data_IF_045238570439
#
_entry.id   IF_045238570439
#
_cell.length_a   1.000
_cell.length_b   1.000
_cell.length_c   1.000
_cell.angle_alpha   90.00
_cell.angle_beta   90.00
_cell.angle_gamma   90.00
#
_symmetry.space_group_name_H-M   'P 1'
#
loop_
_entity.id
_entity.type
_entity.pdbx_description
1 polymer ?
#
# COMPACT_ATOMS: atom_id res chain seq x y z
N UNK A 1 2.98 16.93 16.40
CA UNK A 1 2.72 15.69 16.63
C UNK A 1 4.00 14.97 16.06
N UNK A 2 4.42 14.01 16.59
CA UNK A 2 5.55 13.09 16.78
C UNK A 2 5.93 12.97 14.68
N UNK A 3 7.04 12.78 14.20
CA UNK A 3 6.91 12.16 13.03
C UNK A 3 7.45 10.54 12.46
N UNK A 4 7.66 10.35 11.54
CA UNK A 4 7.96 8.75 11.38
C UNK A 4 9.29 8.55 12.41
N UNK A 5 10.28 8.98 11.99
CA UNK A 5 11.59 9.00 12.42
C UNK A 5 11.80 9.43 13.85
N UNK A 6 10.66 10.18 14.42
CA UNK A 6 10.96 10.05 16.42
C UNK A 6 10.47 8.83 16.54
N UNK A 7 8.81 8.36 16.28
CA UNK A 7 8.49 6.95 16.30
C UNK A 7 9.14 5.96 16.27
N UNK A 8 9.94 5.91 15.31
CA UNK A 8 11.16 5.10 14.73
C UNK A 8 12.05 4.55 15.79
N UNK A 9 12.30 6.36 16.86
CA UNK A 9 13.52 6.12 17.23
C UNK A 9 12.78 5.69 19.26
N UNK A 10 11.97 5.87 19.02
CA UNK A 10 11.24 5.41 20.23
C UNK A 10 10.71 4.09 20.68
N UNK A 11 10.77 3.46 19.48
CA UNK A 11 10.44 1.94 19.40
C UNK A 11 11.79 1.14 19.54
N UNK A 12 12.58 2.13 18.71
CA UNK A 12 14.55 0.97 19.40
C UNK A 12 14.92 1.38 20.51
N UNK A 13 14.01 2.77 21.43
CA UNK A 13 14.74 2.95 22.62
C UNK A 13 14.52 1.76 23.55
N UNK A 14 15.47 0.82 24.02
CA UNK A 14 15.57 0.19 25.07
C UNK A 14 15.11 0.31 26.44
N UNK A 15 14.91 1.94 27.15
CA UNK A 15 14.95 2.44 27.86
C UNK A 15 12.86 2.73 28.20
N UNK A 16 12.46 2.63 26.95
CA UNK A 16 10.79 2.47 26.75
C UNK A 16 10.14 1.09 27.13
N UNK A 17 9.21 1.37 27.71
CA UNK A 17 8.22 0.18 28.29
C UNK A 17 7.76 -0.57 26.91
N UNK A 18 7.64 -1.66 27.03
CA UNK A 18 7.34 -2.70 25.31
C UNK A 18 5.97 -2.22 24.73
N UNK A 19 5.02 -1.75 25.89
CA UNK A 19 3.90 -1.24 25.64
C UNK A 19 3.91 0.12 24.79
N UNK A 20 4.64 1.04 25.37
CA UNK A 20 5.14 2.19 24.66
C UNK A 20 6.13 2.39 22.93
N UNK A 21 6.62 1.24 23.27
CA UNK A 21 7.31 0.81 21.58
C UNK A 21 6.76 0.13 20.80
N UNK A 22 5.41 -0.23 21.24
CA UNK A 22 4.56 -1.52 20.68
C UNK A 22 3.64 -0.44 19.97
N UNK A 23 3.02 0.90 20.81
CA UNK A 23 2.07 2.16 20.22
C UNK A 23 3.07 3.10 19.56
N UNK A 24 3.88 3.13 19.55
CA UNK A 24 4.99 3.87 18.98
C UNK A 24 5.05 2.98 17.36
N UNK A 25 4.91 1.77 17.32
CA UNK A 25 4.96 1.24 15.69
C UNK A 25 3.52 1.60 15.58
N UNK A 26 2.68 1.72 16.36
CA UNK A 26 1.45 1.67 15.26
C UNK A 26 1.22 2.96 14.97
N UNK A 27 2.04 3.76 16.10
CA UNK A 27 1.51 5.33 15.34
C UNK A 27 2.77 6.02 14.01
N UNK A 28 3.78 4.49 13.63
CA UNK A 28 4.06 5.14 12.89
C UNK A 28 3.47 4.40 11.57
N UNK A 29 2.68 3.98 11.62
CA UNK A 29 1.63 3.41 10.18
C UNK A 29 0.56 4.48 9.94
N UNK A 30 0.43 5.44 10.71
CA UNK A 30 -0.64 6.74 10.69
C UNK A 30 0.48 7.50 9.96
N UNK A 31 1.70 7.22 10.26
CA UNK A 31 2.45 8.15 9.15
C UNK A 31 3.12 7.63 7.40
N UNK A 32 2.87 6.10 7.72
CA UNK A 32 3.57 5.17 6.38
C UNK A 32 2.60 3.63 6.37
N UNK A 33 1.31 3.07 5.77
CA UNK A 33 0.66 2.45 5.52
C UNK A 33 0.74 2.13 4.29
N UNK A 34 1.14 1.06 3.85
CA UNK A 34 0.71 0.51 2.28
C UNK A 34 -0.20 -0.26 1.97
N UNK A 35 -0.19 -1.11 2.62
CA UNK A 35 -1.39 -2.06 3.02
C UNK A 35 -3.02 -0.95 3.27
N UNK A 36 -2.56 0.20 4.01
CA UNK A 36 -3.98 1.01 5.13
C UNK A 36 -3.17 0.35 6.80
N UNK A 37 -3.69 1.32 7.22
CA UNK A 37 -3.35 1.02 8.82
C UNK A 37 -3.82 -0.28 9.60
N UNK A 38 -4.51 -1.17 8.95
CA UNK A 38 -5.03 -2.26 9.93
C UNK A 38 -4.42 -3.23 8.93
N UNK A 39 -4.71 -3.65 7.87
CA UNK A 39 -4.06 -4.52 6.91
C UNK A 39 -2.55 -4.48 7.08
N UNK A 40 -1.91 -3.66 7.00
CA UNK A 40 -0.53 -3.22 7.65
C UNK A 40 0.08 -3.67 8.78
N UNK A 41 -0.62 -3.49 9.81
CA UNK A 41 -0.78 -3.74 11.12
C UNK A 41 -0.28 -5.48 11.22
N UNK A 42 -1.87 -6.09 10.85
CA UNK A 42 -2.07 -7.47 10.46
C UNK A 42 -0.94 -8.33 9.50
N UNK A 43 -0.56 -7.56 8.75
CA UNK A 43 0.67 -7.97 7.99
C UNK A 43 1.83 -8.05 8.61
N UNK A 44 2.74 -6.91 9.60
CA UNK A 44 3.61 -7.03 10.14
C UNK A 44 3.48 -8.05 11.40
N UNK A 45 2.46 -8.60 12.00
CA UNK A 45 1.92 -9.05 13.25
C UNK A 45 2.23 -10.57 12.80
N UNK A 46 1.39 -10.98 11.05
CA UNK A 46 1.53 -12.35 10.81
C UNK A 46 3.24 -12.40 10.21
N UNK A 47 4.11 -11.76 10.03
CA UNK A 47 4.98 -11.96 9.58
C UNK A 47 6.06 -12.26 10.31
N UNK A 48 5.68 -11.82 11.24
CA UNK A 48 6.97 -11.52 12.55
C UNK A 48 6.97 -11.86 13.87
N UNK A 49 5.39 -12.66 13.76
CA UNK A 49 5.02 -13.51 14.81
C UNK A 49 4.44 -12.59 16.06
N UNK A 50 4.31 -11.51 16.07
CA UNK A 50 3.44 -10.53 16.97
C UNK A 50 2.07 -11.03 17.22
N UNK A 51 1.97 -11.00 18.52
CA UNK A 51 0.48 -11.24 18.63
C UNK A 51 0.01 -9.74 18.64
N UNK A 52 -1.17 -9.69 18.03
CA UNK A 52 -1.93 -8.64 17.54
C UNK A 52 -2.44 -7.66 19.05
N UNK A 53 -3.24 -8.81 19.97
CA UNK A 53 -3.25 -8.31 21.28
C UNK A 53 -2.70 -7.87 22.45
N UNK A 54 -1.42 -8.61 22.62
CA UNK A 54 -0.03 -8.81 23.00
C UNK A 54 0.13 -7.33 23.32
N UNK A 55 0.03 -6.58 25.20
CA UNK A 55 0.27 -5.56 25.24
C UNK A 55 2.27 -5.60 25.46
N UNK A 56 2.56 -6.75 25.80
CA UNK A 56 4.26 -6.28 26.03
C UNK A 56 5.03 -7.36 24.42
N UNK A 57 4.84 -7.21 23.67
CA UNK A 57 5.46 -8.50 22.36
C UNK A 57 7.10 -8.17 22.36
N UNK A 58 7.33 -9.01 21.78
CA UNK A 58 8.77 -9.36 22.37
C UNK A 58 9.61 -8.65 21.51
N UNK A 59 10.49 -7.80 21.98
CA UNK A 59 11.29 -6.15 22.24
C UNK A 59 12.04 -6.75 20.23
N UNK A 60 12.66 -8.12 19.93
CA UNK A 60 13.46 -7.98 18.38
C UNK A 60 12.35 -8.32 17.26
N UNK A 61 11.16 -8.76 17.75
CA UNK A 61 9.88 -8.72 16.58
C UNK A 61 9.44 -7.55 16.89
N UNK A 62 8.90 -6.59 17.81
CA UNK A 62 8.61 -5.09 16.98
C UNK A 62 10.06 -4.15 16.60
N UNK A 63 11.48 -5.02 16.53
CA UNK A 63 12.55 -4.33 16.03
C UNK A 63 12.17 -4.81 14.57
N UNK A 64 12.05 -6.20 14.18
CA UNK A 64 12.56 -6.91 12.78
C UNK A 64 11.09 -5.77 12.09
N UNK A 65 9.66 -5.89 12.37
CA UNK A 65 8.68 -5.16 12.03
C UNK A 65 8.82 -3.60 11.83
N UNK A 66 9.31 -3.11 12.37
CA UNK A 66 9.86 -1.81 12.56
C UNK A 66 10.97 -1.59 10.97
N UNK A 67 11.94 -2.34 10.97
CA UNK A 67 13.20 -2.90 9.96
C UNK A 67 12.37 -2.79 9.08
N UNK A 68 11.41 -3.60 8.25
CA UNK A 68 10.87 -3.84 7.17
C UNK A 68 9.52 -2.63 6.87
N UNK A 69 9.40 -1.70 8.14
CA UNK A 69 8.17 -0.86 7.63
C UNK A 69 9.19 -0.05 6.98
N UNK A 70 10.19 0.14 7.69
CA UNK A 70 11.46 1.44 7.36
C UNK A 70 11.95 1.19 5.66
N UNK A 71 12.21 -0.20 5.57
CA UNK A 71 12.85 -0.79 4.01
C UNK A 71 11.18 -0.60 3.21
N UNK A 72 10.46 -0.86 3.47
CA UNK A 72 9.10 -0.33 2.81
C UNK A 72 9.26 1.53 2.42
N UNK A 73 9.48 1.54 2.77
CA UNK A 73 9.47 3.20 3.44
C UNK A 73 10.77 4.25 2.28
N UNK A 74 11.52 3.50 2.54
CA UNK A 74 12.71 4.03 1.66
C UNK A 74 12.47 3.96 0.85
N UNK A 75 11.72 3.04 0.05
CA UNK A 75 11.92 2.35 -1.11
C UNK A 75 10.41 3.50 -1.85
N UNK A 76 9.57 3.56 -0.93
CA UNK A 76 8.37 4.73 -1.71
C UNK A 76 8.86 6.21 -1.80
N UNK A 77 10.04 6.52 -0.59
CA UNK A 77 9.97 8.09 -0.49
C UNK A 77 11.08 8.35 -1.82
N UNK A 78 12.50 6.93 -2.13
CA UNK A 78 13.26 6.74 -3.22
C UNK A 78 12.20 6.96 -4.77
N UNK A 79 11.10 6.61 -4.69
CA UNK A 79 10.00 6.62 -5.97
C UNK A 79 9.36 7.91 -5.89
N UNK A 80 9.00 8.65 -4.63
CA UNK A 80 8.33 10.16 -4.52
C UNK A 80 9.31 11.18 -4.95
N UNK A 81 10.33 10.65 -4.78
CA UNK A 81 11.53 11.93 -5.19
C UNK A 81 12.13 11.65 -6.70
N UNK A 82 12.10 10.52 -6.75
CA UNK A 82 12.17 10.64 -8.99
C UNK A 82 11.11 11.10 -9.65
N UNK A 83 9.81 10.72 -9.01
CA UNK A 83 8.68 11.33 -9.38
C UNK A 83 8.59 12.58 -9.54
N UNK A 84 8.78 13.35 -8.63
CA UNK A 84 8.64 14.88 -8.01
C UNK A 84 9.96 15.62 -9.02
N UNK A 85 11.31 14.67 -9.33
CA UNK A 85 12.06 15.34 -10.11
C UNK A 85 11.60 15.36 -11.81
N UNK A 86 11.24 13.78 -11.63
CA UNK A 86 10.72 14.12 -13.26
C UNK A 86 9.46 14.74 -13.78
N UNK A 87 8.60 15.32 -12.94
CA UNK A 87 7.29 15.97 -13.03
C UNK A 87 8.08 18.09 -13.09
N UNK A 88 9.09 18.15 -12.16
CA UNK A 88 9.75 19.78 -12.01
C UNK A 88 10.31 19.38 -13.78
N UNK A 89 11.05 18.17 -14.40
CA UNK A 89 11.31 18.58 -15.57
C UNK A 89 10.16 18.88 -16.86
N UNK A 90 9.69 18.15 -16.80
CA UNK A 90 8.40 17.46 -17.75
C UNK A 90 7.44 19.30 -17.55
N UNK A 91 7.31 19.82 -16.27
CA UNK A 91 6.80 21.35 -16.31
C UNK A 91 7.74 22.49 -16.66
N UNK A 92 9.25 22.46 -16.87
CA UNK A 92 9.93 23.21 -17.45
C UNK A 92 10.03 23.13 -18.89
N UNK A 93 9.70 21.78 -19.85
CA UNK A 93 9.88 21.60 -21.00
C UNK A 93 8.42 21.77 -21.23
N UNK A 94 7.47 22.05 -20.74
CA UNK A 94 6.00 22.01 -21.47
C UNK A 94 5.75 20.61 -21.76
N UNK A 95 5.96 19.89 -21.49
CA UNK A 95 5.21 18.52 -21.79
C UNK A 95 4.13 17.82 -20.84
N UNK A 96 4.27 18.71 -19.60
CA UNK A 96 3.72 18.31 -17.95
C UNK A 96 1.74 17.93 -18.74
N UNK A 97 1.22 17.11 -18.87
CA UNK A 97 -0.37 16.45 -19.11
C UNK A 97 -0.78 15.77 -17.75
N UNK A 98 -0.96 16.50 -16.87
CA UNK A 98 -2.02 15.48 -15.68
C UNK A 98 -2.87 14.47 -16.27
N UNK A 99 -3.02 13.67 -15.70
CA UNK A 99 -3.77 11.77 -15.93
C UNK A 99 -4.05 11.33 -14.44
N UNK A 100 -4.93 10.66 -15.22
CA UNK A 100 -4.77 9.24 -13.90
C UNK A 100 -4.11 8.73 -12.92
N UNK A 101 -2.81 8.46 -13.37
CA UNK A 101 -1.63 8.46 -12.51
C UNK A 101 -1.05 9.26 -11.70
N UNK A 102 -1.44 11.09 -12.05
CA UNK A 102 -1.16 11.98 -11.09
C UNK A 102 -2.19 11.71 -10.10
N UNK A 103 -3.43 11.57 -10.86
CA UNK A 103 -4.40 11.71 -9.50
C UNK A 103 -4.12 9.91 -8.72
N UNK A 104 -3.85 9.14 -8.80
CA UNK A 104 -3.38 8.40 -8.04
C UNK A 104 -2.56 9.04 -7.02
N UNK A 105 -1.50 9.11 -7.61
CA UNK A 105 0.03 9.69 -6.88
C UNK A 105 -0.60 10.42 -5.73
N UNK A 106 -1.33 11.71 -6.44
CA UNK A 106 -1.67 12.52 -5.55
C UNK A 106 -2.44 11.55 -4.27
N UNK A 107 -3.28 11.06 -4.63
CA UNK A 107 -4.19 9.78 -3.49
C UNK A 107 -2.91 9.21 -2.73
N UNK A 108 -2.30 8.92 -3.03
CA UNK A 108 -0.96 7.88 -2.12
C UNK A 108 0.50 8.99 -1.45
N UNK A 109 -0.21 10.21 -1.84
CA UNK A 109 1.08 10.75 -1.00
C UNK A 109 1.52 10.43 -0.05
N UNK A 110 3.05 10.19 0.14
CA UNK A 110 3.37 9.68 1.81
C UNK A 110 3.11 8.15 1.53
N UNK A 111 2.41 6.99 0.37
CA UNK A 111 2.85 5.69 0.64
C UNK A 111 1.63 5.17 1.58
N UNK A 112 0.64 6.18 1.93
CA UNK A 112 -0.68 5.13 2.86
C UNK A 112 -1.18 4.73 1.20
N UNK A 113 -1.75 3.39 2.14
CA UNK A 113 -2.70 2.95 1.31
C UNK A 113 -2.19 2.62 -0.26
N UNK A 114 -0.77 2.87 -0.93
CA UNK A 114 -0.69 2.82 -2.18
C UNK A 114 -1.39 1.09 -2.82
N UNK A 115 -1.04 0.38 -2.10
CA UNK A 115 -1.11 -1.44 -2.35
C UNK A 115 -2.43 -1.66 -1.32
N UNK A 116 -3.33 -0.87 -0.97
CA UNK A 116 -4.52 -0.86 -0.20
C UNK A 116 -5.34 -2.44 -0.20
N UNK A 117 -5.06 -2.70 0.98
CA UNK A 117 -5.81 -4.29 0.99
C UNK A 117 -7.12 -3.80 2.45
N UNK A 118 -8.05 -4.49 1.53
CA UNK A 118 -9.27 -3.85 2.55
C UNK A 118 -9.73 -5.54 3.39
N UNK A 119 -9.33 -5.90 2.83
CA UNK A 119 -9.52 -7.86 3.85
C UNK A 119 -7.95 -8.27 4.42
N UNK A 120 -8.14 -7.38 5.92
CA UNK A 120 -6.49 -7.75 6.57
C UNK A 120 -6.28 -9.13 6.46
N UNK A 121 -6.80 -10.11 6.22
CA UNK A 121 -7.16 -11.87 6.20
C UNK A 121 -6.32 -12.21 4.61
N UNK A 122 -6.19 -11.18 4.08
CA UNK A 122 -5.92 -11.67 2.42
C UNK A 122 -4.88 -10.44 2.09
N UNK A 123 -3.65 -10.69 2.35
CA UNK A 123 -2.34 -9.54 1.73
C UNK A 123 -1.51 -10.36 1.07
N UNK A 124 -0.34 -9.87 0.11
CA UNK A 124 0.79 -10.53 -0.05
C UNK A 124 1.28 -11.00 1.03
N UNK A 125 2.00 -11.82 0.64
CA UNK A 125 3.08 -12.82 2.12
C UNK A 125 4.54 -12.27 1.74
N UNK A 126 4.81 -11.36 0.63
CA UNK A 126 6.03 -10.98 0.58
C UNK A 126 6.09 -9.57 1.29
N UNK A 127 7.56 -9.49 1.80
CA UNK A 127 7.63 -8.41 2.64
C UNK A 127 7.46 -6.81 2.17
N UNK A 128 7.17 -5.80 2.42
CA UNK A 128 6.45 -4.93 1.95
C UNK A 128 7.40 -4.16 1.17
N UNK A 129 8.82 -4.05 1.11
CA UNK A 129 9.53 -3.64 0.38
C UNK A 129 9.62 -3.72 -0.71
N UNK A 130 9.51 -5.77 -0.94
CA UNK A 130 9.26 -5.98 -2.52
C UNK A 130 7.51 -5.90 -2.81
N UNK A 131 7.08 -5.90 -2.47
CA UNK A 131 5.33 -5.56 -3.23
C UNK A 131 5.38 -4.02 -3.47
N UNK A 132 6.19 -3.20 -2.85
CA UNK A 132 6.26 -1.75 -3.35
C UNK A 132 7.38 -1.58 -4.75
N UNK A 133 8.03 -2.31 -4.86
CA UNK A 133 9.07 -2.57 -5.53
C UNK A 133 8.17 -3.45 -6.59
N UNK A 134 7.80 -4.05 -7.01
CA UNK A 134 6.66 -4.79 -8.31
C UNK A 134 5.80 -3.75 -8.31
N UNK A 135 4.97 -2.65 -7.92
CA UNK A 135 3.70 -1.99 -7.99
C UNK A 135 4.66 -0.70 -8.84
N UNK A 136 5.94 -0.47 -8.49
CA UNK A 136 6.71 0.88 -8.68
C UNK A 136 7.04 0.41 -10.17
N UNK A 137 7.96 -0.80 -9.87
CA UNK A 137 8.08 -1.29 -11.71
C UNK A 137 6.97 -1.43 -12.82
N UNK A 138 5.54 -1.80 -12.09
CA UNK A 138 4.75 -1.84 -12.73
C UNK A 138 3.83 -0.23 -13.02
N UNK A 139 4.24 0.91 -12.66
CA UNK A 139 4.22 1.71 -12.93
C UNK A 139 4.79 2.60 -13.81
N UNK A 140 5.72 2.01 -14.20
CA UNK A 140 7.05 2.54 -15.09
C UNK A 140 7.05 1.99 -16.18
N UNK A 141 6.68 0.31 -16.42
CA UNK A 141 6.33 -0.21 -17.19
C UNK A 141 5.08 -0.09 -18.43
N UNK A 142 4.60 -0.31 -19.10
CA UNK A 142 3.28 -0.97 -19.92
C UNK A 142 2.24 -1.41 -19.48
N UNK A 143 1.11 -1.10 -19.27
CA UNK A 143 -0.21 -1.45 -18.86
C UNK A 143 -0.34 -3.01 -18.88
N UNK A 144 -0.22 -3.70 -17.68
CA UNK A 144 -0.57 -5.64 -17.94
C UNK A 144 -2.18 -5.42 -18.12
N UNK A 145 -2.29 -6.95 -17.81
CA UNK A 145 -3.86 -7.80 -17.96
C UNK A 145 -3.77 -8.39 -16.43
N UNK A 146 -2.96 -8.24 -15.43
CA UNK A 146 -2.31 -9.60 -14.89
C UNK A 146 -2.28 -8.28 -13.50
N UNK A 147 -2.57 -8.72 -12.46
CA UNK A 147 -1.83 -8.00 -10.93
C UNK A 147 -0.32 -8.01 -10.71
N UNK A 148 0.56 -6.46 -10.45
CA UNK A 148 1.75 -6.39 -10.62
C UNK A 148 2.42 -7.14 -9.25
N UNK A 149 1.97 -7.62 -8.62
CA UNK A 149 1.93 -7.57 -7.06
C UNK A 149 2.71 -9.73 -7.47
N UNK A 150 1.28 -10.51 -7.59
CA UNK A 150 1.09 -11.56 -7.50
C UNK A 150 0.88 -12.51 -8.71
N UNK A 151 1.02 -11.48 -9.26
CA UNK A 151 0.88 -11.91 -11.00
C UNK A 151 -0.18 -12.65 -11.24
N UNK A 152 -1.35 -12.68 -10.14
CA UNK A 152 -2.79 -13.38 -10.44
C UNK A 152 -3.94 -12.38 -11.35
N UNK A 153 -4.29 -13.45 -12.43
CA UNK A 153 -5.06 -12.80 -13.42
C UNK A 153 -6.49 -11.98 -13.46
N UNK A 154 -7.29 -12.53 -12.26
CA UNK A 154 -8.63 -12.30 -11.94
C UNK A 154 -8.06 -10.65 -11.15
N UNK A 155 -9.10 -10.17 -11.78
CA UNK A 155 -9.26 -8.65 -11.54
C UNK A 155 -10.63 -8.24 -11.35
N UNK A 156 -11.02 -8.12 -10.14
CA UNK A 156 -12.92 -7.64 -9.75
C UNK A 156 -12.70 -6.08 -9.83
N UNK A 157 -14.05 -5.78 -9.82
CA UNK A 157 -14.14 -3.73 -9.61
C UNK A 157 -14.56 -3.74 -7.84
N UNK A 158 -14.22 -2.70 -7.31
CA UNK A 158 -15.17 -2.82 -5.94
C UNK A 158 -15.68 -1.48 -6.07
N UNK A 159 -16.88 -1.78 -5.79
CA UNK A 159 -17.79 -0.46 -5.81
C UNK A 159 -17.11 0.85 -4.66
N UNK A 160 -17.52 1.73 -4.49
CA UNK A 160 -17.56 2.68 -3.86
C UNK A 160 -18.28 2.59 -2.34
N UNK A 161 -17.96 2.07 -1.06
CA UNK A 161 -19.01 1.82 -0.06
C UNK A 161 -19.08 2.96 1.09
N UNK A 162 -18.66 4.08 0.66
CA UNK A 162 -18.93 5.28 1.86
C UNK A 162 -17.79 6.25 2.10
N UNK A 163 -17.55 6.54 3.01
CA UNK A 163 -16.96 8.05 3.41
C UNK A 163 -15.44 8.07 2.36
N UNK A 164 -14.80 7.36 2.19
CA UNK A 164 -13.94 7.52 1.24
C UNK A 164 -13.34 7.04 -0.28
N UNK A 165 -13.91 7.72 -1.40
CA UNK A 165 -13.78 7.52 -2.55
C UNK A 165 -12.50 6.22 -2.82
N UNK A 166 -13.13 4.84 -3.10
CA UNK A 166 -12.03 3.67 -3.45
C UNK A 166 -12.69 2.72 -3.83
N UNK A 167 -13.63 3.03 -4.72
CA UNK A 167 -13.74 1.89 -5.84
C UNK A 167 -12.39 2.21 -7.40
N UNK A 168 -12.45 0.63 -7.65
CA UNK A 168 -11.46 0.57 -8.35
C UNK A 168 -10.92 -1.20 -8.21
N UNK A 169 -10.13 -1.62 -9.44
CA UNK A 169 -9.72 -3.17 -9.81
C UNK A 169 -9.31 -3.28 -8.32
N UNK A 170 -9.43 -4.68 -7.84
CA UNK A 170 -8.57 -5.43 -6.76
C UNK A 170 -8.29 -6.72 -7.13
N UNK A 171 -7.48 -7.17 -6.74
CA UNK A 171 -6.55 -8.40 -7.46
C UNK A 171 -7.80 -9.53 -6.29
N UNK A 172 -8.29 -10.71 -6.64
CA UNK A 172 -9.00 -12.18 -5.79
C UNK A 172 -7.81 -12.73 -5.42
N UNK A 173 -6.60 -12.78 -5.53
CA UNK A 173 -5.67 -13.89 -5.09
C UNK A 173 -4.72 -12.71 -4.28
N UNK A 174 -4.59 -11.39 -4.03
CA UNK A 174 -3.81 -11.06 -2.84
C UNK A 174 -4.36 -10.25 -2.30
N UNK A 175 -5.71 -9.41 -2.49
CA UNK A 175 -6.61 -8.81 -1.94
C UNK A 175 -6.50 -7.13 -2.37
N UNK A 176 -5.27 -6.82 -3.06
CA UNK A 176 -4.92 -5.76 -2.98
C UNK A 176 -5.51 -4.60 -4.00
N UNK A 177 -5.88 -3.24 -3.78
CA UNK A 177 -6.70 -2.29 -4.82
C UNK A 177 -5.52 -2.24 -5.83
N UNK A 178 -5.41 -2.74 -7.01
CA UNK A 178 -4.11 -2.36 -8.00
C UNK A 178 -4.79 -1.37 -8.67
N UNK A 179 -3.80 -0.37 -8.84
CA UNK A 179 -3.42 1.43 -9.18
C UNK A 179 -4.39 0.75 -10.78
N UNK A 180 -5.06 1.92 -10.83
CA UNK A 180 -5.61 1.79 -12.14
C UNK A 180 -4.62 2.31 -14.07
N UNK A 181 -3.76 3.02 -13.55
CA UNK A 181 -2.60 2.62 -14.36
C UNK A 181 -1.64 1.60 -15.17
N UNK A 182 -1.39 0.89 -14.09
CA UNK A 182 -0.71 -0.11 -14.52
C UNK A 182 -1.72 -1.37 -15.27
N UNK A 183 -3.14 -1.04 -15.03
CA UNK A 183 -3.59 -1.92 -15.97
C UNK A 183 -4.15 -1.57 -17.40
N UNK A 184 -4.28 -2.36 -18.51
CA UNK A 184 -5.02 -2.26 -19.50
C UNK A 184 -6.42 -1.73 -19.60
N UNK A 185 -6.93 -0.94 -20.55
CA UNK A 185 -8.19 -0.57 -20.77
C UNK A 185 -9.24 -1.77 -20.68
N UNK A 186 -9.13 -2.57 -21.56
CA UNK A 186 -8.97 -3.91 -21.71
C UNK A 186 -9.71 -4.47 -20.08
N UNK A 187 -8.63 -4.92 -19.41
CA UNK A 187 -8.52 -5.22 -18.40
C UNK A 187 -9.35 -5.08 -17.19
N UNK A 188 -9.35 -3.48 -17.08
CA UNK A 188 -10.33 -2.50 -16.59
C UNK A 188 -12.01 -2.57 -16.91
N UNK A 189 -11.94 -2.57 -18.08
CA UNK A 189 -13.76 -2.84 -18.66
C UNK A 189 -14.04 -4.29 -18.01
N UNK A 190 -13.39 -5.19 -18.31
CA UNK A 190 -13.50 -6.65 -18.14
C UNK A 190 -14.45 -6.86 -16.88
N UNK A 191 -13.20 -6.36 -15.71
CA UNK A 191 -13.46 -5.98 -14.17
C UNK A 191 -15.00 -5.04 -13.92
N UNK A 192 -15.13 -4.06 -14.63
CA UNK A 192 -15.99 -3.28 -14.53
C UNK A 192 -17.77 -4.15 -15.20
N UNK A 193 -17.26 -4.43 -16.32
CA UNK A 193 -18.86 -5.44 -16.59
C UNK A 193 -18.79 -6.69 -16.03
N UNK A 194 -18.26 -7.47 -15.73
CA UNK A 194 -18.10 -8.65 -14.75
C UNK A 194 -18.99 -8.07 -13.20
N UNK A 195 -18.69 -7.00 -12.31
CA UNK A 195 -19.52 -6.39 -11.77
C UNK A 195 -20.36 -5.95 -11.49
N UNK A 196 -20.30 -5.32 -12.80
CA UNK A 196 -22.53 -4.91 -13.48
C UNK A 196 -23.51 -6.04 -13.57
N UNK A 197 -23.03 -7.16 -13.86
CA UNK A 197 -23.51 -8.72 -14.24
C UNK A 197 -23.74 -8.91 -12.63
N UNK A 198 -23.07 -9.01 -12.03
CA UNK A 198 -23.06 -9.79 -10.60
C UNK A 198 -24.15 -9.19 -9.72
N UNK A 199 -24.06 -7.54 -10.11
CA UNK A 199 -25.65 -6.62 -9.10
C UNK A 199 -26.55 -6.91 -10.11
N UNK A 200 -26.57 -6.74 -11.52
CA UNK A 200 -27.93 -7.37 -12.13
C UNK A 200 -28.50 -8.42 -11.34
N UNK A 201 -27.71 -9.60 -11.26
CA UNK A 201 -27.93 -10.80 -10.88
C UNK A 201 -28.39 -10.93 -9.15
N UNK A 202 -28.24 -10.17 -8.47
CA UNK A 202 -28.49 -10.28 -7.33
C UNK A 202 -29.44 -9.13 -6.78
N UNK A 203 -30.21 -8.30 -7.54
CA UNK A 203 -31.74 -7.15 -7.44
C UNK A 203 -32.77 -8.68 -8.04
#
# INVERSE_FOLDING_TARGET
MAGFRSLARQVRDPRSDLALRRYSLRKCLERFAPYGHRATWDHLCARHGIDAEDRSPDPVRLMRALDELEAARAVWLGYEAGFAERRRREKHDGLRRPGAFDDWHRRTWGGYGVARCEDPGVHPSAPLAEVLGRLIAALESEPGTACPVCAGAEIAWRPDLGCEPRSGPVCTGCGILVPQPVLTRGALARARSAHRENLASAA
#
